data_IF_721608579001
#
_entry.id   IF_721608579001
#
_cell.length_a   1.000
_cell.length_b   1.000
_cell.length_c   1.000
_cell.angle_alpha   90.00
_cell.angle_beta   90.00
_cell.angle_gamma   90.00
#
_symmetry.space_group_name_H-M   'P 1'
#
loop_
_entity.id
_entity.type
_entity.pdbx_description
1 polymer ?
#
# COMPACT_ATOMS: atom_id res chain seq x y z
N UNK A 1 -3.86 -22.97 17.75
CA UNK A 1 -3.24 -23.46 16.86
C UNK A 1 -2.94 -21.73 16.54
N UNK A 2 -1.81 -21.15 16.66
CA UNK A 2 -1.10 -20.07 16.33
C UNK A 2 -1.47 -19.68 15.05
N UNK A 3 -1.85 -18.69 14.19
CA UNK A 3 -2.26 -18.27 13.12
C UNK A 3 -0.93 -17.14 12.55
N UNK A 4 0.03 -17.86 11.62
CA UNK A 4 1.14 -17.22 11.08
C UNK A 4 0.75 -16.33 10.37
N UNK A 5 1.04 -14.93 10.36
CA UNK A 5 1.13 -14.05 8.85
C UNK A 5 2.06 -14.39 7.89
N UNK A 6 1.64 -14.11 6.81
CA UNK A 6 1.94 -14.44 5.48
C UNK A 6 2.30 -12.75 4.15
N UNK A 7 3.37 -13.43 3.81
CA UNK A 7 3.75 -12.00 2.88
C UNK A 7 3.29 -12.84 1.62
N UNK A 8 2.05 -12.05 0.93
CA UNK A 8 1.76 -12.36 -0.49
C UNK A 8 2.44 -10.83 -1.41
N UNK A 9 3.09 -11.30 -2.70
CA UNK A 9 3.59 -10.58 -3.58
C UNK A 9 3.11 -10.65 -5.10
N UNK A 10 2.37 -9.59 -5.38
CA UNK A 10 2.06 -9.31 -6.55
C UNK A 10 2.69 -9.09 -7.65
N UNK A 11 3.27 -9.45 -8.30
CA UNK A 11 4.27 -9.02 -9.60
C UNK A 11 4.44 -9.46 -11.23
N UNK A 12 4.88 -9.11 -11.37
CA UNK A 12 4.90 -9.53 -13.10
C UNK A 12 4.30 -8.25 -14.17
N UNK A 13 4.05 -8.25 -15.23
CA UNK A 13 3.98 -6.99 -15.93
C UNK A 13 2.25 -6.96 -16.67
N UNK A 14 1.43 -8.36 -15.72
CA UNK A 14 0.28 -8.50 -16.40
C UNK A 14 -0.28 -7.51 -15.62
N UNK A 15 -1.64 -7.04 -16.19
CA UNK A 15 -2.57 -6.15 -15.33
C UNK A 15 -3.32 -7.27 -14.21
N UNK A 16 -3.65 -6.65 -13.15
CA UNK A 16 -4.31 -7.63 -12.27
C UNK A 16 -3.44 -7.05 -10.29
N UNK A 17 -2.51 -7.09 -10.34
CA UNK A 17 -1.76 -6.79 -9.02
C UNK A 17 -2.70 -6.54 -8.26
N UNK A 18 -2.89 -4.87 -8.33
CA UNK A 18 -3.82 -3.89 -7.67
C UNK A 18 -5.20 -4.69 -7.11
N UNK A 19 -5.51 -4.85 -8.34
CA UNK A 19 -6.99 -5.56 -8.61
C UNK A 19 -7.14 -6.75 -7.54
N UNK A 20 -6.33 -7.82 -7.60
CA UNK A 20 -5.99 -8.60 -6.62
C UNK A 20 -5.95 -8.76 -5.38
N UNK A 21 -5.21 -7.44 -4.98
CA UNK A 21 -4.82 -7.28 -3.49
C UNK A 21 -6.07 -6.35 -3.13
N UNK A 22 -7.21 -5.61 -3.83
CA UNK A 22 -8.26 -5.15 -3.34
C UNK A 22 -9.31 -6.34 -3.35
N UNK A 23 -8.73 -7.42 -4.09
CA UNK A 23 -9.95 -8.29 -4.37
C UNK A 23 -9.87 -9.14 -2.67
N UNK A 24 -8.94 -9.25 -2.46
CA UNK A 24 -7.87 -9.53 -0.69
C UNK A 24 -8.48 -8.39 0.46
N UNK A 25 -8.51 -7.32 -0.34
CA UNK A 25 -9.02 -6.26 1.08
C UNK A 25 -10.46 -6.77 1.31
N UNK A 26 -11.26 -6.13 0.22
CA UNK A 26 -12.73 -6.55 0.61
C UNK A 26 -13.61 -8.30 0.72
N UNK A 27 -12.82 -9.62 0.51
CA UNK A 27 -12.78 -10.26 1.19
C UNK A 27 -12.70 -10.56 3.01
N UNK A 28 -11.36 -10.19 3.27
CA UNK A 28 -10.79 -9.88 4.72
C UNK A 28 -12.06 -8.51 5.56
N UNK A 29 -12.65 -7.70 4.63
CA UNK A 29 -13.38 -6.62 5.25
C UNK A 29 -14.82 -7.39 5.59
N UNK A 30 -15.32 -8.37 4.44
CA UNK A 30 -16.19 -9.42 4.55
C UNK A 30 -16.66 -10.29 5.74
N UNK A 31 -15.36 -10.61 6.13
CA UNK A 31 -15.15 -11.43 7.55
C UNK A 31 -14.98 -10.53 8.50
N UNK A 32 -15.23 -9.01 8.53
CA UNK A 32 -14.80 -7.95 9.53
C UNK A 32 -13.32 -7.76 10.21
N UNK A 33 -12.60 -8.00 9.28
CA UNK A 33 -11.47 -7.77 9.25
C UNK A 33 -10.53 -6.11 9.57
N UNK A 34 -9.58 -6.38 10.10
CA UNK A 34 -8.87 -4.72 9.91
C UNK A 34 -8.10 -4.46 8.92
N UNK A 35 -8.57 -3.32 7.60
CA UNK A 35 -7.62 -3.64 6.55
C UNK A 35 -6.74 -2.01 6.42
N UNK A 36 -5.49 -2.12 6.11
CA UNK A 36 -4.63 -1.28 5.70
C UNK A 36 -4.62 -0.95 4.47
N UNK A 37 -4.72 -0.07 3.89
CA UNK A 37 -4.40 -0.20 2.20
C UNK A 37 -3.30 1.60 2.18
N UNK A 38 -1.98 1.42 1.84
CA UNK A 38 -1.15 2.35 1.11
C UNK A 38 -0.57 1.94 0.01
N UNK A 39 -0.96 3.15 -0.77
CA UNK A 39 -1.10 3.20 -2.43
C UNK A 39 0.94 4.14 -2.57
N UNK A 40 1.75 3.65 -2.61
CA UNK A 40 2.93 4.75 -3.23
C UNK A 40 2.74 4.92 -4.42
N UNK A 41 3.15 6.43 -4.83
CA UNK A 41 3.11 7.06 -5.82
C UNK A 41 1.95 7.47 -6.52
N UNK A 42 0.56 7.22 -5.73
CA UNK A 42 -0.51 7.58 -5.97
C UNK A 42 -1.20 8.93 -5.65
N UNK A 43 -1.75 10.02 -5.83
CA UNK A 43 -2.30 11.28 -5.20
C UNK A 43 -3.25 11.42 -5.45
N UNK A 44 -3.72 10.70 -6.93
CA UNK A 44 -5.45 10.96 -7.20
C UNK A 44 -6.23 10.02 -6.49
N UNK A 45 -7.57 10.26 -6.27
CA UNK A 45 -8.24 9.75 -6.08
C UNK A 45 -8.86 8.39 -7.12
N UNK A 46 -9.02 7.12 -6.40
CA UNK A 46 -9.80 5.80 -7.09
C UNK A 46 -10.77 5.42 -6.84
N UNK A 47 -11.65 4.64 -7.74
CA UNK A 47 -12.64 4.36 -7.95
C UNK A 47 -12.75 3.05 -6.06
N UNK A 48 -12.04 2.36 -6.32
CA UNK A 48 -10.93 1.20 -5.21
C UNK A 48 -11.45 1.94 -3.93
N UNK A 49 -10.71 2.94 -4.08
CA UNK A 49 -10.21 4.15 -2.59
C UNK A 49 -11.82 4.85 -2.36
N UNK A 50 -12.04 4.80 -3.08
CA UNK A 50 -13.73 5.76 -2.36
C UNK A 50 -14.86 4.63 -2.25
N UNK A 51 -14.96 3.62 -2.78
CA UNK A 51 -15.65 2.27 -2.39
C UNK A 51 -15.60 1.97 -0.86
N UNK A 52 -13.90 1.82 -0.65
CA UNK A 52 -13.28 1.52 0.82
C UNK A 52 -13.80 2.54 1.44
N UNK A 53 -13.42 3.96 1.39
CA UNK A 53 -13.85 5.01 2.41
C UNK A 53 -15.11 5.41 2.68
N UNK A 54 -16.36 4.71 1.51
CA UNK A 54 -17.59 4.88 1.50
C UNK A 54 -18.28 3.94 1.96
N UNK A 55 -18.00 2.70 1.80
CA UNK A 55 -19.00 1.61 2.24
C UNK A 55 -18.45 0.65 3.32
N UNK A 56 -17.01 0.82 3.66
CA UNK A 56 -15.47 -0.15 5.03
C UNK A 56 -15.29 0.60 5.39
N UNK A 57 -16.10 0.97 7.09
CA UNK A 57 -15.70 1.62 8.09
C UNK A 57 -14.58 1.05 8.75
N UNK A 58 -13.98 -0.26 8.54
CA UNK A 58 -12.58 -1.35 8.97
C UNK A 58 -11.60 -1.14 8.32
N UNK A 59 -12.19 -0.10 6.65
CA UNK A 59 -10.67 0.18 6.09
C UNK A 59 -10.09 1.15 6.07
N UNK A 60 -8.85 1.63 6.56
CA UNK A 60 -7.66 2.69 6.20
C UNK A 60 -7.05 2.41 4.61
N UNK A 61 -7.53 3.57 4.16
CA UNK A 61 -6.59 4.05 3.00
C UNK A 61 -5.82 5.45 3.14
N UNK A 62 -4.09 4.76 2.99
CA UNK A 62 -3.30 6.07 2.90
C UNK A 62 -2.98 6.39 1.37
N UNK A 63 -3.40 7.13 0.68
CA UNK A 63 -2.76 7.48 -0.97
C UNK A 63 -1.40 8.03 -0.48
N UNK A 64 -0.06 8.21 -1.12
CA UNK A 64 0.96 8.64 -0.90
C UNK A 64 1.44 9.17 -2.14
N UNK A 65 2.11 10.12 -2.44
CA UNK A 65 2.22 10.71 -4.02
C UNK A 65 1.64 12.07 -4.57
N UNK A 66 2.11 12.54 -5.25
CA UNK A 66 2.01 13.82 -6.21
C UNK A 66 0.83 13.08 -7.08
N UNK A 67 0.26 14.18 -7.81
CA UNK A 67 -0.70 14.16 -8.83
C UNK A 67 -0.21 14.09 -10.13
N UNK A 68 0.77 13.92 -10.01
CA UNK A 68 1.87 13.98 -11.34
C UNK A 68 2.46 12.45 -11.21
N UNK A 69 3.33 12.26 -12.50
CA UNK A 69 3.87 11.03 -12.00
C UNK A 69 5.09 10.84 -11.73
N UNK A 70 6.04 10.41 -10.91
CA UNK A 70 7.39 10.20 -10.86
C UNK A 70 8.75 9.89 -11.64
N UNK A 71 9.20 10.42 -11.83
CA UNK A 71 10.51 9.85 -13.04
C UNK A 71 11.23 9.12 -12.51
N UNK A 72 11.76 8.45 -12.89
CA UNK A 72 12.48 6.57 -12.38
C UNK A 72 13.91 7.28 -12.49
N UNK A 73 14.25 7.98 -13.63
CA UNK A 73 15.34 8.16 -13.58
C UNK A 73 15.79 9.28 -12.76
N UNK A 74 15.24 10.23 -12.62
CA UNK A 74 15.48 11.64 -11.36
C UNK A 74 14.26 12.03 -10.54
N UNK A 75 14.12 10.85 -9.61
CA UNK A 75 12.91 11.28 -8.77
C UNK A 75 12.80 12.74 -8.27
N UNK A 76 12.26 13.08 -8.05
CA UNK A 76 11.96 14.58 -6.90
C UNK A 76 12.37 14.36 -5.16
N UNK A 77 12.81 15.53 -4.38
CA UNK A 77 12.98 14.73 -3.37
C UNK A 77 11.52 15.00 -2.54
N UNK A 78 10.34 15.56 -3.07
CA UNK A 78 8.95 15.75 -2.69
C UNK A 78 8.43 14.21 -2.63
N UNK A 79 9.14 13.48 -3.52
CA UNK A 79 8.52 12.14 -4.48
C UNK A 79 9.19 10.83 -2.64
N UNK A 80 10.43 10.95 -2.72
CA UNK A 80 11.33 10.35 -1.75
C UNK A 80 10.92 10.57 -0.12
N UNK A 81 10.57 12.25 0.41
CA UNK A 81 9.99 12.41 1.52
C UNK A 81 8.33 11.68 1.50
N UNK A 82 7.31 12.15 0.42
CA UNK A 82 6.14 10.84 0.47
C UNK A 82 6.19 9.85 0.83
N UNK A 83 6.83 9.00 -0.10
CA UNK A 83 7.39 7.65 -0.01
C UNK A 83 7.75 7.07 1.51
N UNK A 84 9.12 8.06 1.80
CA UNK A 84 9.56 7.06 2.80
C UNK A 84 8.65 7.80 4.53
N UNK A 85 7.86 8.81 4.47
CA UNK A 85 6.84 9.24 5.47
C UNK A 85 5.88 8.04 5.37
N UNK A 86 5.41 7.62 4.22
CA UNK A 86 3.97 6.63 4.42
C UNK A 86 4.66 4.93 4.63
N UNK A 87 5.75 5.04 4.43
CA UNK A 87 6.83 3.46 4.79
C UNK A 87 6.86 3.56 6.46
N UNK A 88 7.00 4.75 6.99
CA UNK A 88 7.50 4.95 8.39
C UNK A 88 6.31 4.75 9.00
N UNK A 89 5.01 5.09 8.26
CA UNK A 89 3.75 4.92 9.11
C UNK A 89 3.61 3.48 9.37
N UNK A 90 3.52 2.41 8.14
CA UNK A 90 3.51 1.35 7.77
C UNK A 90 4.39 0.94 8.97
N UNK A 91 5.46 0.78 8.91
CA UNK A 91 6.29 0.35 10.28
C UNK A 91 5.41 0.33 11.42
N UNK A 92 5.15 1.80 11.64
CA UNK A 92 4.32 1.99 12.98
C UNK A 92 2.95 1.52 13.26
N UNK A 93 2.44 1.54 12.16
CA UNK A 93 0.99 0.46 12.14
C UNK A 93 1.19 -0.65 12.27
N UNK A 94 2.03 -1.26 11.75
CA UNK A 94 1.89 -3.15 11.38
C UNK A 94 2.61 -3.86 12.68
N UNK A 95 3.91 -3.16 13.57
CA UNK A 95 3.78 -3.48 14.76
C UNK A 95 3.05 -3.02 16.03
N UNK A 96 1.72 -2.59 15.77
CA UNK A 96 0.72 -2.36 16.63
C UNK A 96 -0.30 -4.15 16.93
N UNK A 97 -0.33 -4.65 15.55
CA UNK A 97 -1.23 -5.56 15.13
C UNK A 97 -2.34 -4.87 15.41
N UNK A 98 -2.64 -3.34 15.12
CA UNK A 98 -3.89 -3.13 14.84
C UNK A 98 -4.74 -3.57 13.66
N UNK A 99 -3.93 -4.27 13.04
CA UNK A 99 -4.61 -4.45 11.54
C UNK A 99 -4.65 -6.03 11.02
N UNK A 100 -5.59 -6.64 10.66
CA UNK A 100 -5.20 -8.12 10.05
C UNK A 100 -4.76 -8.38 8.53
N UNK A 101 -4.94 -7.16 7.61
CA UNK A 101 -4.15 -7.23 6.12
C UNK A 101 -3.76 -6.08 6.06
N UNK A 102 -2.13 -5.86 5.51
CA UNK A 102 -1.65 -4.33 5.14
C UNK A 102 -1.45 -4.68 3.56
N UNK A 103 -2.17 -3.92 2.97
CA UNK A 103 -1.34 -3.77 1.73
C UNK A 103 -0.30 -2.58 1.24
N UNK A 104 0.51 -2.99 0.81
CA UNK A 104 1.56 -2.08 0.05
C UNK A 104 1.92 -2.06 -1.09
N UNK A 105 0.47 -1.00 -1.94
CA UNK A 105 0.37 -0.92 -3.85
C UNK A 105 1.15 -0.48 -4.20
N UNK A 106 2.22 -0.75 -5.21
CA UNK A 106 3.35 0.22 -5.74
C UNK A 106 4.54 0.13 -4.73
N UNK A 107 4.48 -1.01 -4.00
CA UNK A 107 6.16 -0.32 -2.95
C UNK A 107 7.39 -1.19 -3.69
N UNK A 108 6.75 -2.15 -4.31
CA UNK A 108 8.13 -2.40 -5.65
C UNK A 108 8.86 -2.25 -6.03
N UNK A 109 7.60 -0.63 -6.93
CA UNK A 109 7.90 0.47 -7.65
C UNK A 109 8.51 1.10 -7.07
N UNK A 110 8.12 2.00 -6.05
CA UNK A 110 8.84 2.57 -5.04
C UNK A 110 10.43 2.41 -4.67
N UNK A 111 10.61 1.12 -4.30
CA UNK A 111 11.97 0.49 -4.37
C UNK A 111 12.57 0.52 -5.72
N UNK A 112 11.76 0.49 -6.76
CA UNK A 112 12.78 -0.09 -8.26
C UNK A 112 13.46 1.50 -8.17
N UNK A 113 12.36 2.28 -7.84
CA UNK A 113 12.72 4.08 -7.79
C UNK A 113 13.78 4.50 -6.99
N UNK A 114 13.90 3.79 -6.06
CA UNK A 114 14.95 4.31 -5.62
C UNK A 114 14.41 5.52 -4.38
N UNK A 115 12.79 5.51 -4.15
CA UNK A 115 12.26 6.15 -3.34
C UNK A 115 12.29 5.92 -1.59
N UNK A 116 12.29 4.25 -2.16
CA UNK A 116 12.63 3.76 -0.64
C UNK A 116 13.99 2.42 -1.00
N UNK A 117 14.63 2.53 0.25
CA UNK A 117 15.58 1.47 0.36
C UNK A 117 15.11 0.36 0.53
N UNK A 118 15.97 -0.69 -0.42
CA UNK A 118 15.40 -2.04 -0.43
C UNK A 118 15.68 -3.08 0.73
N UNK A 119 16.78 -2.48 1.77
CA UNK A 119 17.41 -3.01 2.43
C UNK A 119 16.33 -2.37 4.08
N UNK A 120 15.36 -1.43 3.56
CA UNK A 120 14.46 -1.08 4.70
C UNK A 120 13.16 -1.88 4.69
N UNK A 121 12.80 -2.57 3.48
CA UNK A 121 11.71 -3.86 3.25
C UNK A 121 12.09 -5.26 3.50
N UNK A 122 13.33 -5.72 3.34
CA UNK A 122 13.49 -6.82 3.58
C UNK A 122 14.34 -7.27 4.95
#
# INVERSE_FOLDING_TARGET
MQRKGLVLVYTGDGKGKTTAAMGLALRALGHDQRVLVVQFMKGQPTGEVTALKRFMPQADVVQCGRDVFVDAANPEEIDIRLAREAFERVRQVTSRGDYDLVILDELNVAVDYGLIRESDVI
#
